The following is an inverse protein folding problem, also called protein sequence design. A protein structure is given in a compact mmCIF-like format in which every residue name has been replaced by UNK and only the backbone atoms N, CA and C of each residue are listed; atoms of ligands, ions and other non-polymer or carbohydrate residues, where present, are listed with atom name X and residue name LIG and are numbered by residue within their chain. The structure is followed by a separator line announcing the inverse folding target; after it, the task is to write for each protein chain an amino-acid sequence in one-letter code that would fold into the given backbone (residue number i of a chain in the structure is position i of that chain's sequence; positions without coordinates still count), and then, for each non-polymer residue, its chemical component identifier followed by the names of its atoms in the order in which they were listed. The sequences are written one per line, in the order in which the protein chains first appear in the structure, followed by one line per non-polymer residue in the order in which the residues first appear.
data_IF_956843663093
#
_entry.id   IF_956843663093
#
_cell.length_a   1.000
_cell.length_b   1.000
_cell.length_c   1.000
_cell.angle_alpha   90.00
_cell.angle_beta   90.00
_cell.angle_gamma   90.00
#
_symmetry.space_group_name_H-M   'P 1'
#
loop_
_entity.id
_entity.type
_entity.pdbx_description
1 polymer ?
#
# COMPACT_ATOMS: atom_id res chain seq x y z
N UNK A 1 4.73 25.39 14.87
CA UNK A 1 5.94 25.90 13.48
C UNK A 1 5.77 24.27 11.98
N UNK A 2 6.08 23.45 13.12
CA UNK A 2 6.10 22.28 12.25
C UNK A 2 4.72 21.76 11.22
N UNK A 3 3.73 22.10 11.80
CA UNK A 3 2.25 22.05 11.32
C UNK A 3 1.79 23.24 10.33
N UNK A 4 2.40 24.49 10.38
CA UNK A 4 2.05 25.53 9.70
C UNK A 4 3.17 25.30 8.61
N UNK A 5 4.24 24.75 8.65
CA UNK A 5 5.12 24.03 7.64
C UNK A 5 4.86 23.12 6.43
N UNK A 6 4.21 22.08 7.17
CA UNK A 6 3.84 20.88 6.85
C UNK A 6 2.25 21.76 5.64
N UNK A 7 1.05 22.27 6.37
CA UNK A 7 0.02 23.16 5.74
C UNK A 7 0.19 23.64 4.09
N UNK A 8 1.41 24.22 4.60
CA UNK A 8 2.01 25.00 3.14
C UNK A 8 2.69 24.24 2.33
N UNK A 9 3.18 22.89 2.33
CA UNK A 9 3.15 21.87 1.55
C UNK A 9 2.67 20.65 0.83
N UNK A 10 1.26 21.60 1.22
CA UNK A 10 0.18 20.73 0.94
C UNK A 10 -0.55 21.01 -0.50
N UNK A 11 -0.59 20.54 -1.39
CA UNK A 11 -1.86 20.48 -2.51
C UNK A 11 -2.46 21.22 -2.46
N UNK A 12 -2.94 22.48 -3.17
CA UNK A 12 -4.96 22.86 -2.86
C UNK A 12 -5.51 21.75 -3.61
N UNK A 13 -6.78 21.40 -2.80
CA UNK A 13 -7.60 20.60 -3.06
C UNK A 13 -8.94 21.18 -3.72
N UNK A 14 -9.06 20.70 -5.51
CA UNK A 14 -9.49 20.75 -6.54
C UNK A 14 -11.56 20.39 -5.79
N UNK A 15 -12.58 21.22 -5.22
CA UNK A 15 -13.45 20.82 -4.83
C UNK A 15 -14.84 20.07 -6.20
N UNK A 16 -13.77 19.88 -7.64
CA UNK A 16 -14.32 19.21 -8.95
C UNK A 16 -13.30 18.02 -8.76
N UNK A 17 -12.43 18.01 -8.34
CA UNK A 17 -11.54 16.80 -8.22
C UNK A 17 -12.34 15.27 -8.05
N UNK A 18 -11.33 14.21 -9.11
CA UNK A 18 -12.05 12.67 -8.54
C UNK A 18 -11.48 12.41 -7.97
N UNK A 19 -10.98 11.07 -7.80
CA UNK A 19 -9.87 9.90 -7.30
C UNK A 19 -8.81 10.13 -8.21
N UNK A 20 -8.83 9.90 -9.20
CA UNK A 20 -7.25 10.30 -10.35
C UNK A 20 -6.68 11.17 -10.02
N UNK A 21 -7.42 12.66 -9.84
CA UNK A 21 -6.81 13.99 -9.47
C UNK A 21 -5.95 14.19 -8.37
N UNK A 22 -6.27 13.43 -7.00
CA UNK A 22 -5.81 13.51 -6.11
C UNK A 22 -5.00 12.03 -5.47
N UNK A 23 -4.36 11.43 -6.84
CA UNK A 23 -3.30 10.70 -6.57
C UNK A 23 -3.57 8.99 -5.95
N UNK A 24 -2.68 8.04 -6.79
CA UNK A 24 -2.98 6.72 -6.20
C UNK A 24 -2.27 6.62 -5.94
N UNK A 25 -2.45 5.33 -4.73
CA UNK A 25 -1.09 4.76 -3.79
C UNK A 25 -1.20 3.54 -3.79
N UNK A 26 0.07 2.75 -3.77
CA UNK A 26 0.16 1.32 -3.78
C UNK A 26 0.89 1.30 -2.48
N UNK A 27 0.13 0.39 -1.39
CA UNK A 27 1.03 0.19 -0.39
C UNK A 27 1.21 -1.56 -0.18
N UNK A 28 2.12 -1.97 -0.40
CA UNK A 28 2.82 -2.95 0.11
C UNK A 28 3.12 -3.32 1.24
N UNK A 29 2.85 -4.18 2.11
CA UNK A 29 2.38 -4.05 3.55
C UNK A 29 2.05 -5.55 3.95
N UNK A 30 2.53 -6.08 5.23
CA UNK A 30 1.86 -6.70 6.11
C UNK A 30 2.59 -8.26 5.74
N UNK A 31 2.21 -8.54 7.12
CA UNK A 31 2.54 -10.65 7.11
C UNK A 31 2.08 -10.94 8.31
N UNK A 32 2.15 -12.32 8.06
CA UNK A 32 1.38 -13.26 8.79
C UNK A 32 0.84 -12.31 10.58
N UNK A 33 2.11 -11.82 11.04
CA UNK A 33 2.22 -11.43 12.24
C UNK A 33 1.98 -10.00 12.60
N UNK A 34 1.95 -9.03 11.13
CA UNK A 34 1.81 -7.69 11.57
C UNK A 34 0.75 -7.30 10.26
N UNK A 35 -0.81 -8.10 10.29
CA UNK A 35 -1.71 -7.05 9.36
C UNK A 35 -2.04 -6.06 9.58
N UNK A 36 -2.50 -5.93 11.30
CA UNK A 36 -2.83 -4.51 11.74
C UNK A 36 -1.50 -2.95 10.47
N UNK A 37 -0.34 -3.20 10.56
CA UNK A 37 0.95 -2.65 9.99
C UNK A 37 -0.08 -2.05 8.49
N UNK A 38 -0.29 -3.21 8.04
CA UNK A 38 -0.89 -3.11 6.53
C UNK A 38 -2.35 -2.17 6.63
N UNK A 39 -3.11 -2.68 7.09
CA UNK A 39 -4.56 -2.15 7.34
C UNK A 39 -4.34 -0.34 8.24
N UNK A 40 -3.46 -0.32 9.16
CA UNK A 40 -3.22 0.76 9.63
C UNK A 40 -2.54 1.94 8.68
N UNK A 41 -1.63 1.47 7.78
CA UNK A 41 -1.49 2.17 6.19
C UNK A 41 -1.72 2.53 5.33
N UNK A 42 -2.28 1.52 5.17
CA UNK A 42 -3.60 1.36 4.20
C UNK A 42 -4.40 2.63 4.43
N UNK A 43 -4.95 2.64 6.04
CA UNK A 43 -5.84 3.95 5.98
C UNK A 43 -5.09 4.82 6.50
N UNK A 44 -4.41 5.35 6.75
CA UNK A 44 -3.61 6.37 6.77
C UNK A 44 -3.55 7.10 5.31
N UNK A 45 -2.79 6.44 4.18
CA UNK A 45 -3.02 7.08 3.13
C UNK A 45 -4.51 7.27 2.87
N UNK A 46 -5.43 6.43 3.17
CA UNK A 46 -6.71 7.20 2.75
C UNK A 46 -7.37 8.48 3.25
N UNK A 47 -6.99 8.53 4.94
CA UNK A 47 -7.48 9.57 5.65
C UNK A 47 -6.18 10.76 5.18
N UNK A 48 -5.31 10.96 4.71
CA UNK A 48 -4.39 11.68 4.20
C UNK A 48 -4.80 12.08 2.98
N UNK A 49 -5.71 12.04 2.34
CA UNK A 49 -6.56 12.38 1.10
C UNK A 49 -6.25 11.62 -0.03
N UNK A 50 -5.42 10.59 -0.45
CA UNK A 50 -5.38 9.94 -1.51
C UNK A 50 -6.56 9.65 -2.25
N UNK A 51 -6.83 9.55 -3.96
CA UNK A 51 -7.71 9.64 -4.12
C UNK A 51 -8.02 7.75 -4.19
N UNK A 52 -7.38 7.23 -4.65
CA UNK A 52 -6.89 5.80 -4.66
C UNK A 52 -5.75 5.16 -4.18
N UNK A 53 -6.55 4.29 -3.06
CA UNK A 53 -5.23 3.45 -2.17
C UNK A 53 -5.31 1.79 -2.36
N UNK A 54 -4.67 1.03 -2.87
CA UNK A 54 -4.22 0.07 -3.19
C UNK A 54 -3.16 -0.55 -1.94
N UNK A 55 -4.55 -1.61 -1.32
CA UNK A 55 -3.28 -2.02 -0.21
C UNK A 55 -2.94 -3.83 -0.77
N UNK A 56 -1.51 -4.25 -1.13
CA UNK A 56 -0.84 -5.07 -1.83
C UNK A 56 -0.43 -6.31 -0.58
N UNK A 57 -0.67 -6.95 -0.39
CA UNK A 57 -0.42 -8.34 0.89
C UNK A 57 0.18 -9.58 0.05
N UNK A 58 0.88 -10.23 1.37
CA UNK A 58 0.60 -11.61 0.79
C UNK A 58 -0.41 -12.22 -0.01
N UNK A 59 -1.35 -12.84 -1.17
CA UNK A 59 -2.28 -13.34 -1.34
C UNK A 59 -2.87 -14.11 -0.64
N UNK A 60 -2.15 -14.66 0.63
CA UNK A 60 -3.14 -15.86 1.79
C UNK A 60 -3.46 -14.77 2.60
N UNK A 61 -3.28 -13.23 2.79
CA UNK A 61 -3.39 -12.73 3.73
C UNK A 61 -5.08 -11.40 3.10
N UNK A 62 -5.20 -11.91 1.90
CA UNK A 62 -5.91 -10.81 1.21
C UNK A 62 -7.45 -11.08 1.58
N UNK A 63 -7.96 -12.01 1.97
CA UNK A 63 -9.34 -12.48 2.68
C UNK A 63 -9.52 -11.65 4.09
N UNK A 64 -7.99 -12.30 4.79
CA UNK A 64 -8.27 -11.29 5.83
C UNK A 64 -8.27 -9.79 5.81
N UNK A 65 -7.64 -9.18 5.20
CA UNK A 65 -7.27 -7.64 4.56
C UNK A 65 -8.88 -6.93 3.70
N UNK A 66 -9.23 -7.53 3.35
CA UNK A 66 -10.60 -7.43 2.46
C UNK A 66 -11.48 -6.77 3.31
N UNK A 67 -12.43 -5.97 2.82
CA UNK A 67 -13.67 -5.08 3.60
C UNK A 67 -12.52 -4.57 5.33
N UNK A 68 -12.04 -5.17 5.91
CA UNK A 68 -11.32 -4.33 7.21
C UNK A 68 -11.18 -2.71 7.26
N UNK A 69 -11.02 -2.22 5.91
CA UNK A 69 -11.17 -0.67 5.54
C UNK A 69 -11.87 -0.74 4.02
N UNK A 70 -13.16 -0.03 4.22
CA UNK A 70 -14.58 -0.14 3.38
C UNK A 70 -13.54 0.95 1.73
N UNK A 71 -12.41 1.80 2.09
CA UNK A 71 -12.19 2.29 1.00
C UNK A 71 -10.82 1.79 0.48
N UNK A 72 -10.57 0.82 0.65
CA UNK A 72 -9.37 -0.13 0.33
C UNK A 72 -9.54 -0.60 -0.53
N UNK A 73 -8.67 -0.59 -2.03
CA UNK A 73 -8.47 -1.94 -2.47
C UNK A 73 -7.57 -2.80 -2.08
N UNK A 74 -8.13 -4.16 -2.10
CA UNK A 74 -6.86 -5.27 -1.66
C UNK A 74 -6.70 -6.32 -2.74
N UNK A 75 -5.42 -6.67 -2.57
CA UNK A 75 -4.27 -6.97 -3.64
C UNK A 75 -3.63 -8.52 -2.94
N UNK A 76 -4.04 -9.33 -3.60
CA UNK A 76 -2.83 -10.31 -3.12
C UNK A 76 -1.70 -10.53 -4.10
N UNK A 77 -0.43 -10.59 -3.83
CA UNK A 77 0.47 -10.43 -4.34
C UNK A 77 1.17 -12.11 -4.49
N UNK A 78 1.73 -12.40 -5.85
CA UNK A 78 2.24 -13.97 -5.57
C UNK A 78 2.99 -14.52 -4.53
N UNK A 79 2.93 -15.78 -4.00
CA UNK A 79 3.89 -16.29 -3.20
C UNK A 79 4.50 -17.55 -2.89
N UNK A 80 5.72 -17.26 -2.68
CA UNK A 80 6.60 -18.60 -3.05
C UNK A 80 6.41 -19.49 -1.90
N UNK A 81 5.92 -19.36 -0.35
CA UNK A 81 5.65 -20.12 0.35
C UNK A 81 4.54 -19.19 1.40
N UNK A 82 3.71 -20.05 1.75
CA UNK A 82 2.23 -18.61 2.34
C UNK A 82 3.00 -17.85 3.59
N UNK A 83 2.50 -16.64 2.73
CA UNK A 83 2.52 -15.25 3.59
C UNK A 83 3.92 -14.68 3.33
N UNK A 84 4.60 -15.40 2.37
CA UNK A 84 5.86 -14.87 1.80
C UNK A 84 5.83 -14.32 0.43
N UNK A 85 5.72 -13.10 0.02
CA UNK A 85 6.08 -12.62 -1.13
C UNK A 85 6.32 -13.65 -2.65
N UNK A 86 6.46 -14.36 -3.28
CA UNK A 86 7.49 -14.45 -4.30
C UNK A 86 7.92 -12.99 -5.08
N UNK A 87 9.00 -12.77 -4.83
CA UNK A 87 9.45 -11.48 -4.94
C UNK A 87 9.53 -11.33 -6.69
N UNK A 88 9.99 -11.91 -7.76
CA UNK A 88 10.26 -11.92 -8.90
C UNK A 88 8.63 -11.59 -9.19
N UNK A 89 7.39 -12.39 -9.30
CA UNK A 89 6.46 -12.36 -9.39
C UNK A 89 6.16 -11.43 -8.98
N UNK A 90 6.00 -10.57 -8.01
CA UNK A 90 5.10 -9.68 -6.84
C UNK A 90 5.67 -8.56 -7.56
N UNK A 91 7.09 -8.44 -7.45
CA UNK A 91 7.78 -7.03 -8.32
C UNK A 91 6.76 -6.79 -9.71
N UNK A 92 6.80 -7.67 -10.89
CA UNK A 92 6.41 -7.62 -11.92
C UNK A 92 5.13 -7.25 -12.00
N UNK A 93 3.95 -7.83 -10.93
CA UNK A 93 2.68 -7.62 -10.78
C UNK A 93 2.78 -5.41 -10.55
N UNK A 94 3.77 -5.35 -9.30
CA UNK A 94 3.24 -4.28 -8.99
C UNK A 94 3.83 -2.89 -9.73
N UNK A 95 4.77 -3.28 -10.64
CA UNK A 95 5.06 -2.75 -12.00
C UNK A 95 3.89 -2.22 -13.09
N UNK A 96 2.93 -3.42 -13.12
CA UNK A 96 1.81 -2.77 -13.90
C UNK A 96 1.13 -2.28 -12.83
N UNK A 97 0.75 -2.40 -12.43
CA UNK A 97 -0.07 -1.04 -11.46
C UNK A 97 -0.14 0.53 -11.49
N UNK A 98 -1.33 0.77 -11.73
CA UNK A 98 -0.86 2.43 -11.92
C UNK A 98 -0.85 2.95 -10.79
N UNK A 99 0.31 3.68 -10.20
CA UNK A 99 0.38 3.94 -9.18
C UNK A 99 1.41 5.74 -9.04
N UNK A 100 1.03 6.69 -8.57
CA UNK A 100 1.80 7.92 -8.25
C UNK A 100 2.51 8.03 -7.06
N UNK A 101 2.45 6.72 -6.05
CA UNK A 101 3.34 6.82 -5.24
C UNK A 101 3.21 5.53 -4.65
N UNK A 102 4.72 4.96 -4.26
CA UNK A 102 4.42 3.12 -3.61
C UNK A 102 4.92 3.61 -2.21
N UNK A 103 4.40 3.11 -1.09
CA UNK A 103 4.83 2.50 0.07
C UNK A 103 5.24 1.02 0.37
N UNK A 104 6.35 1.08 0.45
CA UNK A 104 6.80 -0.53 0.78
C UNK A 104 7.49 -0.67 2.17
N UNK A 105 7.00 -1.98 3.20
CA UNK A 105 7.96 -2.19 4.31
C UNK A 105 7.12 -2.37 5.50
N UNK A 106 5.82 -1.18 5.67
CA UNK A 106 5.09 -1.75 6.84
C UNK A 106 4.55 -3.27 6.79
N UNK A 107 5.37 -3.64 8.56
CA UNK A 107 4.91 -5.19 8.80
C UNK A 107 5.75 -6.28 7.72
N UNK A 108 6.20 -5.64 6.55
CA UNK A 108 6.73 -6.80 6.10
C UNK A 108 7.63 -7.99 6.84
N UNK A 109 7.78 -9.19 6.79
CA UNK A 109 8.57 -9.91 7.63
C UNK A 109 10.56 -9.67 6.71
N UNK A 110 11.40 -9.87 7.08
CA UNK A 110 12.68 -10.19 6.71
C UNK A 110 12.74 -11.67 6.11
N UNK A 111 12.99 -11.46 5.25
CA UNK A 111 13.45 -12.61 3.95
C UNK A 111 13.68 -12.70 2.64
N UNK A 112 13.86 -13.72 1.96
CA UNK A 112 14.40 -13.19 0.62
C UNK A 112 13.69 -12.57 -0.50
N UNK A 113 12.75 -12.97 -0.40
CA UNK A 113 11.18 -12.62 -1.23
C UNK A 113 10.92 -11.08 -0.83
N UNK A 114 11.36 -10.75 0.56
CA UNK A 114 10.89 -9.26 0.66
C UNK A 114 11.97 -8.46 0.85
N UNK A 115 13.19 -8.88 1.13
CA UNK A 115 14.51 -8.29 0.45
C UNK A 115 14.62 -7.75 -1.16
N UNK A 116 14.00 -9.23 -2.00
CA UNK A 116 14.29 -8.59 -3.24
C UNK A 116 13.44 -7.29 -3.94
N UNK A 117 12.27 -7.28 -2.96
CA UNK A 117 11.33 -6.48 -3.33
C UNK A 117 11.97 -5.22 -3.32
N UNK A 118 11.97 -4.87 -1.83
CA UNK A 118 12.81 -3.73 -0.89
C UNK A 118 14.10 -2.98 -2.00
N UNK A 119 14.48 -3.98 -2.72
CA UNK A 119 15.97 -3.32 -3.18
C UNK A 119 15.57 -3.30 -5.01
N UNK A 120 14.66 -3.62 -5.33
CA UNK A 120 14.09 -3.35 -6.70
C UNK A 120 13.11 -2.23 -6.46
#
# INVERSE_FOLDING_TARGET
MLALLAAALLPERDPRGHKGTFGRVLVVAGSLDYVGAALMSGAAAVRAGSGLVTLCVPASLQPVVAGRVPELISRGLPEETAYEIDAPAAAAEIAELPADALLVGPGLRPGRGTTAVVQK
#
